data_IF_155487224087
#
_entry.id   IF_155487224087
#
_cell.length_a   1.000
_cell.length_b   1.000
_cell.length_c   1.000
_cell.angle_alpha   90.00
_cell.angle_beta   90.00
_cell.angle_gamma   90.00
#
_symmetry.space_group_name_H-M   'P 1'
#
loop_
_entity.id
_entity.type
_entity.pdbx_description
1 polymer ?
#
# COMPACT_ATOMS: atom_id res chain seq x y z
N UNK A 1 3.57 -3.31 -21.14
CA UNK A 1 2.86 -4.59 -20.00
C UNK A 1 2.33 -3.21 -19.26
N UNK A 2 1.11 -3.28 -18.65
CA UNK A 2 0.31 -2.09 -17.57
C UNK A 2 0.41 -2.96 -16.40
N UNK A 3 0.67 -2.11 -15.33
CA UNK A 3 0.64 -2.28 -13.94
C UNK A 3 -0.39 -1.46 -13.63
N UNK A 4 -1.35 -2.09 -13.59
CA UNK A 4 -2.78 -1.27 -12.95
C UNK A 4 -2.69 -0.71 -11.64
N UNK A 5 -1.92 -0.09 -10.85
CA UNK A 5 -2.25 0.51 -9.38
C UNK A 5 -3.46 0.68 -8.89
N UNK A 6 -4.29 1.25 -9.64
CA UNK A 6 -5.21 1.81 -8.89
C UNK A 6 -5.87 0.68 -8.72
N UNK A 7 -6.43 -0.13 -9.60
CA UNK A 7 -7.30 -1.63 -9.39
C UNK A 7 -6.44 -2.38 -7.85
N UNK A 8 -5.38 -2.37 -7.94
CA UNK A 8 -4.37 -2.99 -6.83
C UNK A 8 -4.31 -2.42 -5.56
N UNK A 9 -4.73 -1.10 -5.52
CA UNK A 9 -4.36 -0.17 -4.16
C UNK A 9 -6.07 -0.23 -3.78
N UNK A 10 -6.85 -0.17 -4.54
CA UNK A 10 -7.86 -0.08 -4.34
C UNK A 10 -8.78 -1.57 -3.71
N UNK A 11 -8.10 -2.65 -4.27
CA UNK A 11 -8.16 -3.75 -3.82
C UNK A 11 -7.84 -4.02 -2.38
N UNK A 12 -6.60 -3.72 -2.35
CA UNK A 12 -5.77 -3.63 -0.82
C UNK A 12 -6.88 -2.60 0.52
N UNK A 13 -7.41 -1.11 0.11
CA UNK A 13 -7.89 -0.22 0.98
C UNK A 13 -9.52 -1.05 1.11
N UNK A 14 -9.85 -1.62 0.17
CA UNK A 14 -11.29 -2.98 0.45
C UNK A 14 -11.00 -3.65 1.14
N UNK A 15 -9.81 -4.40 1.00
CA UNK A 15 -9.57 -5.42 1.85
C UNK A 15 -9.17 -5.07 3.47
N UNK A 16 -8.97 -3.92 3.84
CA UNK A 16 -8.95 -3.90 4.94
C UNK A 16 -9.58 -2.71 5.95
N UNK A 17 -10.97 -2.36 4.84
CA UNK A 17 -11.92 -1.72 5.62
C UNK A 17 -11.95 -0.24 5.67
N UNK A 18 -12.92 0.56 5.99
CA UNK A 18 -12.67 1.98 6.45
C UNK A 18 -11.92 2.53 7.42
N UNK A 19 -11.80 1.53 8.39
CA UNK A 19 -10.91 1.82 9.99
C UNK A 19 -9.71 1.02 9.71
N UNK A 20 -8.90 -0.03 9.19
CA UNK A 20 -7.74 -0.31 8.82
C UNK A 20 -7.26 0.15 7.74
N UNK A 21 -7.71 0.73 7.03
CA UNK A 21 -7.63 1.34 5.59
C UNK A 21 -6.72 2.56 6.25
N UNK A 22 -6.92 3.21 7.31
CA UNK A 22 -6.54 4.70 7.96
C UNK A 22 -5.41 4.25 8.35
N UNK A 23 -4.47 3.30 8.41
CA UNK A 23 -3.15 2.79 8.49
C UNK A 23 -1.96 3.37 7.64
N UNK A 24 -3.30 3.29 6.18
CA UNK A 24 -2.38 3.25 5.16
C UNK A 24 -1.33 4.46 4.65
N UNK A 25 -2.52 5.47 5.01
CA UNK A 25 -2.56 7.28 5.17
C UNK A 25 -1.72 7.50 6.26
N UNK A 26 -1.71 9.46 5.93
CA UNK A 26 -1.43 9.91 7.07
C UNK A 26 -2.50 10.06 8.12
N UNK A 27 -2.52 9.11 9.30
CA UNK A 27 -3.79 9.84 10.30
C UNK A 27 -2.93 9.43 11.94
N UNK A 28 -2.70 10.99 12.64
CA UNK A 28 -2.07 11.35 13.82
C UNK A 28 -2.86 12.00 14.58
N UNK A 29 -3.14 11.25 15.87
CA UNK A 29 -3.74 11.91 16.89
C UNK A 29 -3.35 13.19 17.34
N UNK A 30 -3.95 14.03 18.24
CA UNK A 30 -2.94 15.23 18.86
C UNK A 30 -2.01 14.73 18.94
N UNK A 31 -0.79 15.47 19.24
CA UNK A 31 0.79 15.44 20.30
C UNK A 31 1.11 13.72 19.74
N UNK A 32 1.01 13.76 18.67
CA UNK A 32 1.48 12.11 18.33
C UNK A 32 2.32 12.56 17.48
N UNK A 33 2.81 13.69 16.18
CA UNK A 33 4.01 13.69 15.57
C UNK A 33 4.60 15.47 15.88
N UNK A 34 5.64 16.03 16.70
CA UNK A 34 5.76 16.76 16.73
C UNK A 34 5.47 18.12 16.19
N UNK A 35 5.69 17.82 14.43
CA UNK A 35 5.30 19.28 13.86
C UNK A 35 3.76 19.38 13.64
N UNK A 36 2.98 18.19 13.79
CA UNK A 36 1.49 18.06 13.92
C UNK A 36 0.95 18.50 15.19
N UNK A 37 1.08 19.44 16.08
CA UNK A 37 0.78 19.09 17.27
C UNK A 37 -1.06 19.12 17.66
N UNK A 38 -1.80 19.09 16.56
CA UNK A 38 -2.99 19.28 16.84
C UNK A 38 -3.72 17.67 15.82
N UNK A 39 -2.72 17.05 15.62
CA UNK A 39 -2.81 15.91 14.53
C UNK A 39 -2.99 15.75 13.02
N UNK A 40 -3.32 15.15 12.64
CA UNK A 40 -3.58 15.12 11.34
C UNK A 40 -4.65 13.89 10.45
N UNK A 41 -5.84 14.20 9.92
CA UNK A 41 -6.53 13.04 9.08
C UNK A 41 -6.02 13.83 7.67
N UNK A 42 -5.86 12.93 7.29
CA UNK A 42 -5.49 12.94 5.50
C UNK A 42 -5.41 11.43 4.70
N UNK A 43 -6.24 10.93 4.35
CA UNK A 43 -6.79 10.31 3.05
C UNK A 43 -5.82 9.96 1.63
N UNK A 44 -5.27 10.84 1.23
CA UNK A 44 -4.70 11.69 0.02
C UNK A 44 -3.07 11.06 0.02
N UNK A 45 -2.65 11.17 1.10
CA UNK A 45 -1.14 10.96 1.31
C UNK A 45 -0.97 9.62 1.96
N UNK A 46 0.13 8.42 1.92
CA UNK A 46 0.70 7.45 2.75
C UNK A 46 1.71 7.60 3.64
N UNK A 47 0.94 7.13 4.60
CA UNK A 47 2.42 6.62 5.81
C UNK A 47 3.43 5.74 5.13
N UNK A 48 4.39 6.31 5.95
CA UNK A 48 5.29 4.35 5.83
C UNK A 48 5.06 3.75 5.63
N UNK A 49 3.74 3.39 6.07
CA UNK A 49 3.57 1.82 6.17
C UNK A 49 2.65 1.57 4.66
N UNK A 50 1.64 2.70 4.37
CA UNK A 50 0.73 2.57 3.53
C UNK A 50 2.22 2.23 2.16
N UNK A 51 3.04 3.20 2.28
CA UNK A 51 3.85 3.67 1.06
C UNK A 51 4.81 2.44 0.97
N UNK A 52 4.87 1.94 1.71
CA UNK A 52 5.76 0.86 1.27
C UNK A 52 5.14 -0.84 1.27
N UNK A 53 3.64 -1.15 1.91
CA UNK A 53 2.65 -1.41 1.32
C UNK A 53 2.36 -1.38 -0.44
N UNK A 54 2.12 -0.43 -1.13
CA UNK A 54 1.64 -0.22 -2.23
C UNK A 54 3.00 -0.16 -3.11
N UNK A 55 4.57 -0.06 -3.14
CA UNK A 55 5.31 -0.23 -3.38
C UNK A 55 5.63 -1.67 -3.77
N UNK A 56 5.36 -2.21 -2.33
CA UNK A 56 5.31 -3.70 -2.78
C UNK A 56 4.73 -4.53 -3.61
N UNK A 57 3.42 -3.82 -3.75
CA UNK A 57 2.27 -3.95 -4.50
C UNK A 57 2.65 -3.89 -6.21
N UNK A 58 3.17 -3.04 -6.05
CA UNK A 58 3.89 -2.57 -7.77
C UNK A 58 5.06 -3.82 -7.71
N UNK A 59 5.74 -3.87 -7.18
CA UNK A 59 7.57 -4.69 -7.61
C UNK A 59 6.66 -6.36 -7.47
N UNK A 60 5.71 -6.75 -7.23
CA UNK A 60 5.24 -8.01 -7.01
C UNK A 60 4.66 -8.01 -8.32
N UNK A 61 3.76 -6.91 -8.83
CA UNK A 61 3.05 -6.90 -9.94
C UNK A 61 4.20 -6.85 -11.47
N UNK A 62 5.09 -6.16 -11.13
CA UNK A 62 6.36 -6.12 -12.20
C UNK A 62 7.09 -7.60 -12.41
N UNK A 63 7.27 -8.07 -11.30
CA UNK A 63 7.72 -9.67 -11.61
C UNK A 63 6.73 -10.77 -12.03
N UNK A 64 5.20 -10.50 -11.47
CA UNK A 64 4.16 -11.06 -12.55
C UNK A 64 3.81 -10.53 -13.60
N UNK A 65 4.38 -9.92 -14.20
CA UNK A 65 4.19 -9.08 -15.50
C UNK A 65 5.58 -9.35 -16.47
N UNK A 66 6.78 -10.11 -15.69
CA UNK A 66 8.02 -9.89 -16.27
C UNK A 66 8.35 -8.58 -16.97
N UNK A 67 8.29 -7.32 -16.43
CA UNK A 67 8.56 -6.47 -16.51
C UNK A 67 10.01 -6.32 -16.20
N UNK A 68 11.04 -5.37 -17.09
CA UNK A 68 12.48 -5.74 -17.09
C UNK A 68 13.12 -5.11 -15.72
N UNK A 69 12.34 -4.14 -14.83
CA UNK A 69 12.52 -3.45 -13.62
C UNK A 69 12.45 -4.68 -12.56
N UNK A 70 11.75 -5.63 -12.88
CA UNK A 70 12.14 -6.75 -11.77
C UNK A 70 13.03 -7.28 -11.49
N UNK A 71 13.63 -7.49 -12.46
CA UNK A 71 15.43 -7.64 -12.41
C UNK A 71 16.02 -7.06 -11.30
N UNK A 72 15.68 -6.16 -11.33
CA UNK A 72 16.78 -4.65 -9.65
C UNK A 72 15.58 -5.07 -8.85
N UNK A 73 14.73 -5.55 -8.28
CA UNK A 73 13.65 -5.78 -7.58
C UNK A 73 14.64 -7.66 -6.73
N UNK A 74 14.70 -7.33 -5.61
CA UNK A 74 14.81 -8.51 -4.44
C UNK A 74 13.56 -9.42 -4.43
N UNK A 75 13.65 -9.93 -4.78
CA UNK A 75 12.07 -11.32 -4.44
C UNK A 75 12.65 -11.47 -2.95
N UNK A 76 13.42 -11.35 -1.89
CA UNK A 76 13.42 -11.91 -0.55
C UNK A 76 12.87 -10.48 0.24
N UNK A 77 12.57 -9.20 -0.44
CA UNK A 77 12.12 -8.80 0.07
C UNK A 77 11.07 -8.03 0.33
N UNK A 78 10.11 -8.82 -0.93
CA UNK A 78 8.61 -8.52 -0.99
C UNK A 78 7.73 -9.31 0.12
N UNK A 79 8.49 -10.10 1.09
CA UNK A 79 7.42 -10.45 2.12
C UNK A 79 7.03 -11.83 1.60
N UNK A 80 5.89 -12.12 2.69
CA UNK A 80 4.81 -13.13 2.41
C UNK A 80 3.43 -12.37 1.19
N UNK A 81 3.39 -13.61 0.24
CA UNK A 81 2.42 -13.48 -0.80
C UNK A 81 1.26 -13.11 0.17
N UNK A 82 0.48 -11.71 0.18
CA UNK A 82 -0.43 -11.16 0.93
C UNK A 82 -1.49 -12.03 0.15
N UNK A 83 -2.16 -12.95 0.44
CA UNK A 83 -3.54 -13.12 -0.31
C UNK A 83 -4.49 -11.91 0.11
N UNK A 84 -4.60 -11.50 -0.98
CA UNK A 84 -5.70 -10.68 -1.21
C UNK A 84 -6.79 -11.26 -1.55
N UNK A 85 -7.76 -11.93 -0.57
CA UNK A 85 -8.68 -12.69 -0.88
C UNK A 85 -9.53 -11.98 -2.04
N UNK A 86 -10.01 -12.16 -3.75
CA UNK A 86 -11.03 -11.87 -4.77
C UNK A 86 -12.12 -11.17 -3.70
N UNK A 87 -12.47 -10.06 -3.58
CA UNK A 87 -14.26 -9.88 -3.04
C UNK A 87 -15.14 -10.72 -4.79
N UNK A 88 -15.62 -11.52 -4.41
CA UNK A 88 -16.39 -12.22 -5.24
C UNK A 88 -17.66 -11.08 -4.98
N UNK A 89 -17.90 -10.87 -6.54
CA UNK A 89 -19.26 -9.96 -6.59
C UNK A 89 -20.56 -10.37 -5.73
#
# INVERSE_FOLDING_TARGET
>A
PLVDMERLTSELERSMGVEGSKKLHLWFAPGEHPKLPKGLEDDTHYSEFGALRVAKLFAAECQRLHIGIADWVDGASLGEKQEIRPLTR
#
